data_IF_602120068900
#
_entry.id   IF_602120068900
#
_cell.length_a   1.000
_cell.length_b   1.000
_cell.length_c   1.000
_cell.angle_alpha   90.00
_cell.angle_beta   90.00
_cell.angle_gamma   90.00
#
_symmetry.space_group_name_H-M   'P 1'
#
loop_
_entity.id
_entity.type
_entity.pdbx_description
1 polymer ?
#
# COMPACT_ATOMS: atom_id res chain seq x y z
N UNK A 1 -9.87 15.54 15.64
CA UNK A 1 -9.11 14.39 15.36
C UNK A 1 -7.67 15.35 15.14
N UNK A 2 -7.54 16.19 15.44
CA UNK A 2 -6.10 16.90 14.88
C UNK A 2 -5.05 16.82 16.18
N UNK A 3 -5.71 16.04 17.40
CA UNK A 3 -4.68 16.19 18.33
C UNK A 3 -4.25 15.24 18.46
N UNK A 4 -5.35 13.61 18.80
CA UNK A 4 -4.12 12.35 18.66
C UNK A 4 -3.55 12.62 17.35
N UNK A 5 -3.71 12.71 16.14
CA UNK A 5 -2.61 12.06 15.06
C UNK A 5 -1.49 12.96 15.37
N UNK A 6 -1.62 14.50 15.80
CA UNK A 6 0.11 14.90 16.28
C UNK A 6 0.75 14.50 17.76
N UNK A 7 -0.19 13.65 18.26
CA UNK A 7 0.81 13.05 19.56
C UNK A 7 1.29 11.61 18.74
N UNK A 8 0.69 10.73 18.30
CA UNK A 8 1.61 10.19 17.61
C UNK A 8 2.58 10.17 17.03
N UNK A 9 2.82 11.18 16.23
CA UNK A 9 3.55 11.56 15.09
C UNK A 9 4.85 12.10 16.43
N UNK A 10 4.57 12.52 17.23
CA UNK A 10 4.99 13.60 18.57
C UNK A 10 6.23 12.04 18.98
N UNK A 11 5.12 11.01 19.53
CA UNK A 11 5.82 9.94 20.48
C UNK A 11 6.59 9.47 19.39
N UNK A 12 6.49 8.87 17.90
CA UNK A 12 7.38 8.38 16.76
C UNK A 12 8.87 9.81 16.91
N UNK A 13 8.42 10.69 16.84
CA UNK A 13 9.77 11.67 16.95
C UNK A 13 10.64 11.12 18.39
N UNK A 14 10.26 11.19 19.73
CA UNK A 14 10.64 10.89 20.85
C UNK A 14 11.52 9.28 21.01
N UNK A 15 11.23 8.66 19.94
CA UNK A 15 11.60 7.08 19.99
C UNK A 15 13.23 6.93 19.42
N UNK A 16 13.72 6.81 21.04
CA UNK A 16 15.42 6.18 20.33
C UNK A 16 15.49 5.08 20.25
N UNK A 17 16.93 4.65 19.16
CA UNK A 17 17.27 3.43 18.84
C UNK A 17 18.59 3.57 19.20
N UNK A 18 19.32 2.06 19.71
CA UNK A 18 20.36 1.82 20.19
C UNK A 18 21.36 0.93 19.04
N UNK A 19 22.14 1.54 18.47
CA UNK A 19 22.52 1.03 17.38
C UNK A 19 23.45 -0.34 17.79
N UNK A 20 24.14 0.09 18.64
CA UNK A 20 25.66 -1.24 18.94
C UNK A 20 25.24 -0.90 20.26
N UNK A 21 25.42 -2.60 20.80
CA UNK A 21 24.97 -3.44 22.56
C UNK A 21 25.90 -2.56 23.24
N UNK A 22 27.11 -2.29 22.51
CA UNK A 22 28.54 -1.68 23.79
C UNK A 22 27.84 0.04 23.38
N UNK A 23 27.40 0.46 22.85
CA UNK A 23 27.04 2.24 23.15
C UNK A 23 25.64 2.28 24.26
N UNK A 24 26.02 3.49 24.94
CA UNK A 24 24.77 3.74 26.07
C UNK A 24 23.79 4.88 25.25
N UNK A 25 24.81 5.46 23.93
CA UNK A 25 24.02 6.47 23.13
C UNK A 25 23.08 6.02 22.73
N UNK A 26 21.70 6.94 22.99
CA UNK A 26 20.57 6.89 21.85
C UNK A 26 20.22 7.31 20.81
N UNK A 27 20.44 7.18 19.72
CA UNK A 27 19.93 7.98 18.37
C UNK A 27 18.61 8.23 18.18
N UNK A 28 18.50 9.44 17.64
CA UNK A 28 16.59 9.23 17.63
C UNK A 28 16.21 8.42 16.31
N UNK A 29 15.42 8.14 16.32
CA UNK A 29 14.40 6.79 14.95
C UNK A 29 14.46 7.20 13.77
N UNK A 30 14.55 8.76 13.39
CA UNK A 30 14.22 9.50 12.33
C UNK A 30 15.73 9.83 11.97
N UNK A 31 16.77 9.91 12.73
CA UNK A 31 18.45 9.78 12.09
C UNK A 31 18.96 8.77 11.52
N UNK A 32 18.92 7.71 12.22
CA UNK A 32 19.80 6.12 12.16
C UNK A 32 19.42 5.87 10.92
N UNK A 33 19.86 4.34 10.68
CA UNK A 33 19.48 3.79 9.70
C UNK A 33 18.29 3.36 8.82
N UNK A 34 17.22 2.91 10.02
CA UNK A 34 16.16 2.53 9.89
C UNK A 34 15.10 3.58 9.47
N UNK A 35 15.57 4.88 9.59
CA UNK A 35 14.96 6.09 9.52
C UNK A 35 13.61 6.25 8.28
N UNK A 36 13.69 5.50 6.85
CA UNK A 36 13.20 5.64 6.17
C UNK A 36 10.93 4.93 6.35
N UNK A 37 11.47 4.15 6.99
CA UNK A 37 10.23 3.39 7.32
C UNK A 37 9.21 3.99 8.22
N UNK A 38 10.08 5.06 8.97
CA UNK A 38 9.48 5.61 10.12
C UNK A 38 8.47 7.30 9.58
N UNK A 39 10.00 7.41 8.21
CA UNK A 39 9.73 8.91 7.74
C UNK A 39 8.60 8.45 6.82
N UNK A 40 8.40 7.37 6.49
CA UNK A 40 6.80 7.09 5.31
C UNK A 40 5.73 6.82 6.70
N UNK A 41 5.53 6.04 7.61
CA UNK A 41 4.45 6.20 8.52
C UNK A 41 4.61 8.17 8.97
N UNK A 42 5.16 8.59 9.20
CA UNK A 42 4.87 10.01 9.44
C UNK A 42 4.28 10.82 8.26
N UNK A 43 4.54 10.30 7.60
CA UNK A 43 4.13 11.08 6.17
C UNK A 43 2.67 10.33 5.42
N UNK A 44 2.46 9.24 5.71
CA UNK A 44 1.54 8.49 5.20
C UNK A 44 0.39 9.38 6.27
N UNK A 45 0.43 9.72 7.78
CA UNK A 45 -0.51 9.53 8.75
C UNK A 45 -0.50 10.94 8.24
N UNK A 46 -0.13 11.93 7.82
CA UNK A 46 -0.29 13.26 7.41
C UNK A 46 -1.03 13.41 6.68
N UNK A 47 -0.93 12.83 5.33
CA UNK A 47 -1.03 12.83 3.76
C UNK A 47 -2.66 12.43 3.83
N UNK A 48 -3.30 11.37 5.00
CA UNK A 48 -4.44 10.79 4.94
C UNK A 48 -5.55 11.87 5.85
N UNK A 49 -4.75 12.38 6.86
CA UNK A 49 -5.05 13.61 7.53
C UNK A 49 -5.77 14.51 6.75
N UNK A 50 -4.78 14.79 5.81
CA UNK A 50 -5.18 16.32 5.41
C UNK A 50 -6.05 15.79 3.45
N UNK A 51 -5.92 14.80 2.72
CA UNK A 51 -6.65 13.83 1.81
C UNK A 51 -8.25 13.58 2.72
N UNK A 52 -8.53 13.16 3.77
CA UNK A 52 -10.24 13.04 4.25
C UNK A 52 -10.28 14.70 4.35
N UNK A 53 -9.92 15.23 4.90
CA UNK A 53 -10.36 16.85 4.99
C UNK A 53 -10.94 17.71 3.75
N UNK A 54 -9.81 17.39 2.81
CA UNK A 54 -9.70 17.66 1.54
C UNK A 54 -11.12 17.39 0.77
N UNK A 55 -11.32 15.94 0.62
CA UNK A 55 -12.36 15.50 0.66
C UNK A 55 -14.00 15.45 1.17
N UNK A 56 -13.34 15.45 2.22
CA UNK A 56 -14.88 15.64 3.23
C UNK A 56 -15.46 16.95 3.40
N UNK A 57 -14.52 18.33 2.69
CA UNK A 57 -14.69 19.41 2.33
C UNK A 57 -15.28 19.68 1.31
N UNK A 58 -14.56 19.00 -0.13
CA UNK A 58 -15.25 19.64 -1.42
C UNK A 58 -16.26 18.64 -1.88
N UNK A 59 -16.38 17.23 -1.59
CA UNK A 59 -17.11 16.35 -1.95
C UNK A 59 -18.48 16.00 -0.54
N UNK A 60 -19.10 15.28 -0.78
CA UNK A 60 -20.38 15.05 -0.07
C UNK A 60 -20.18 13.67 0.38
N UNK A 61 -18.53 13.04 -0.07
CA UNK A 61 -18.51 11.44 0.56
C UNK A 61 -18.59 11.45 2.33
N UNK A 62 -19.22 10.50 2.83
CA UNK A 62 -19.35 10.49 4.19
C UNK A 62 -17.95 10.03 5.00
N UNK A 63 -17.28 8.72 3.56
CA UNK A 63 -16.20 8.31 4.46
C UNK A 63 -14.70 7.73 3.18
N UNK A 64 -13.57 7.74 3.63
CA UNK A 64 -12.63 7.20 2.22
C UNK A 64 -12.17 5.89 2.51
N UNK A 65 -12.09 5.35 2.15
CA UNK A 65 -12.22 3.82 1.64
C UNK A 65 -10.14 3.47 1.71
N UNK A 66 -9.94 3.92 2.72
CA UNK A 66 -7.82 3.77 2.53
C UNK A 66 -7.37 2.80 2.22
N UNK A 67 -8.00 1.72 1.89
CA UNK A 67 -7.80 0.66 1.14
C UNK A 67 -7.19 1.18 -0.36
N UNK A 68 -8.36 1.86 -1.17
CA UNK A 68 -8.25 2.15 -2.19
C UNK A 68 -7.05 2.84 -2.62
N UNK A 69 -6.55 3.77 -1.80
CA UNK A 69 -5.28 4.45 -1.91
C UNK A 69 -4.07 3.53 -1.43
N UNK A 70 -3.89 2.31 -1.44
CA UNK A 70 -2.80 1.34 -0.79
C UNK A 70 -2.64 0.73 -2.36
N UNK A 71 -1.24 0.48 -2.59
CA UNK A 71 -0.58 -0.44 -3.73
C UNK A 71 -1.07 -1.66 -3.85
N UNK A 72 -1.94 -2.69 -2.92
CA UNK A 72 -1.86 -3.47 -3.18
C UNK A 72 -2.89 -3.67 -4.49
N UNK A 73 -3.80 -3.19 -5.05
CA UNK A 73 -4.20 -2.99 -6.17
C UNK A 73 -3.31 -3.25 -7.34
N UNK A 74 -2.40 -2.68 -7.51
CA UNK A 74 -1.15 -2.78 -8.27
C UNK A 74 -0.29 -3.89 -8.33
N UNK A 75 0.21 -4.05 -7.18
CA UNK A 75 0.54 -5.44 -6.75
C UNK A 75 0.02 -7.02 -7.16
N UNK A 76 -1.45 -6.74 -6.32
CA UNK A 76 -2.22 -7.65 -7.50
C UNK A 76 -2.49 -7.81 -8.69
N UNK A 77 -2.60 -7.03 -9.58
CA UNK A 77 -2.77 -6.77 -10.91
C UNK A 77 -1.40 -7.32 -11.54
N UNK A 78 -0.35 -6.89 -11.22
CA UNK A 78 1.06 -7.41 -11.80
C UNK A 78 1.48 -8.93 -11.11
N UNK A 79 0.47 -9.23 -10.22
CA UNK A 79 0.41 -10.59 -10.17
C UNK A 79 0.01 -11.41 -10.94
N UNK A 80 -1.61 -10.93 -11.44
CA UNK A 80 -2.33 -11.47 -12.38
C UNK A 80 -1.10 -11.63 -13.74
N UNK A 81 -0.91 -10.24 -14.29
CA UNK A 81 0.20 -10.32 -15.56
C UNK A 81 1.31 -11.22 -15.57
N UNK A 82 1.94 -11.65 -14.39
CA UNK A 82 2.62 -12.80 -14.16
C UNK A 82 2.41 -13.89 -14.30
N UNK A 83 1.18 -14.66 -13.94
CA UNK A 83 0.75 -15.74 -13.76
C UNK A 83 0.51 -15.81 -15.73
N UNK A 84 -0.24 -15.01 -16.08
CA UNK A 84 -0.18 -14.95 -17.95
C UNK A 84 0.84 -15.77 -18.43
N UNK A 85 2.13 -15.41 -17.83
CA UNK A 85 3.45 -16.39 -18.73
C UNK A 85 3.76 -16.79 -17.64
N UNK A 86 3.13 -17.93 -18.21
CA UNK A 86 2.72 -19.61 -17.74
C UNK A 86 4.37 -20.10 -17.30
N UNK A 87 5.26 -20.00 -17.94
CA UNK A 87 6.69 -20.68 -17.36
C UNK A 87 7.41 -19.21 -17.27
N UNK A 88 7.00 -17.93 -17.23
CA UNK A 88 7.95 -17.15 -17.21
C UNK A 88 7.97 -16.07 -15.76
N UNK A 89 8.20 -16.08 -14.73
CA UNK A 89 7.83 -15.41 -13.80
C UNK A 89 8.82 -13.81 -13.61
N UNK A 90 9.14 -13.70 -14.97
CA UNK A 90 10.23 -12.15 -15.33
C UNK A 90 9.69 -12.08 -16.88
N UNK A 91 8.54 -11.77 -17.19
CA UNK A 91 8.25 -10.88 -18.33
C UNK A 91 9.18 -10.28 -18.74
N UNK A 92 9.37 -9.90 -20.37
CA UNK A 92 10.16 -8.98 -20.86
C UNK A 92 9.32 -7.74 -20.99
N UNK A 93 9.72 -6.45 -21.52
CA UNK A 93 9.31 -5.72 -21.94
C UNK A 93 7.70 -6.10 -22.87
N UNK A 94 8.08 -6.78 -23.77
CA UNK A 94 7.14 -6.83 -25.43
C UNK A 94 6.31 -7.78 -24.29
N UNK A 95 6.45 -9.27 -23.84
CA UNK A 95 5.96 -10.08 -22.77
C UNK A 95 4.23 -9.18 -21.91
N UNK A 96 5.11 -8.31 -21.29
CA UNK A 96 4.41 -7.32 -20.58
C UNK A 96 3.42 -6.49 -21.19
N UNK A 97 4.02 -5.97 -22.71
CA UNK A 97 2.95 -5.23 -23.20
C UNK A 97 1.77 -5.88 -24.02
N UNK A 98 2.05 -7.44 -24.50
CA UNK A 98 1.31 -8.24 -24.29
C UNK A 98 0.44 -8.95 -23.61
N UNK A 99 0.64 -9.17 -22.62
CA UNK A 99 0.02 -9.60 -21.77
C UNK A 99 -1.23 -7.93 -21.17
N UNK A 100 -0.62 -6.93 -20.97
CA UNK A 100 -1.25 -5.79 -20.60
C UNK A 100 -2.71 -5.69 -21.47
N UNK A 101 -1.66 -5.78 -23.02
CA UNK A 101 -3.09 -5.95 -24.45
C UNK A 101 -4.19 -6.94 -24.24
N UNK A 102 -3.51 -8.24 -23.71
CA UNK A 102 -4.25 -9.15 -23.92
C UNK A 102 -5.56 -8.82 -21.90
N UNK A 103 -5.00 -8.42 -21.61
CA UNK A 103 -5.57 -8.64 -20.10
C UNK A 103 -6.70 -7.59 -20.38
N UNK A 104 -7.27 -6.72 -21.23
CA UNK A 104 -8.30 -6.05 -21.54
C UNK A 104 -9.28 -7.08 -22.31
N UNK A 105 -8.53 -7.60 -22.79
CA UNK A 105 -9.75 -8.96 -23.77
C UNK A 105 -10.18 -10.03 -22.68
N UNK A 106 -9.18 -10.64 -21.88
CA UNK A 106 -9.50 -11.39 -21.11
C UNK A 106 -10.14 -11.11 -19.69
N UNK A 107 -10.26 -9.84 -19.46
CA UNK A 107 -11.47 -9.34 -18.47
C UNK A 107 -12.94 -9.87 -18.60
N UNK A 108 -12.97 -10.47 -20.08
CA UNK A 108 -14.68 -11.10 -20.58
C UNK A 108 -14.65 -12.85 -20.22
N UNK A 109 -12.72 -12.97 -20.19
CA UNK A 109 -12.86 -14.64 -20.77
C UNK A 109 -12.30 -15.92 -19.37
N UNK A 110 -11.24 -14.83 -19.08
CA UNK A 110 -10.81 -15.41 -17.76
C UNK A 110 -11.48 -15.67 -16.37
N UNK A 111 -12.35 -15.35 -16.35
CA UNK A 111 -13.48 -15.05 -15.52
C UNK A 111 -14.01 -16.76 -14.65
N UNK A 112 -13.84 -17.76 -15.24
CA UNK A 112 -14.20 -19.15 -15.65
C UNK A 112 -13.25 -19.34 -14.81
N UNK A 113 -12.05 -19.07 -14.30
CA UNK A 113 -11.10 -19.61 -13.29
C UNK A 113 -10.76 -18.32 -12.01
N UNK A 114 -10.64 -17.35 -12.62
CA UNK A 114 -10.86 -16.04 -11.09
C UNK A 114 -11.95 -15.73 -10.60
N UNK A 115 -12.67 -17.01 -10.50
CA UNK A 115 -14.51 -17.08 -9.55
C UNK A 115 -13.85 -17.57 -8.32
N UNK A 116 -12.52 -18.45 -8.50
CA UNK A 116 -12.14 -19.25 -6.76
C UNK A 116 -10.96 -17.86 -6.22
N UNK A 117 -10.70 -16.65 -7.20
CA UNK A 117 -9.53 -15.74 -6.89
C UNK A 117 -10.35 -14.26 -6.20
N UNK A 118 -11.86 -14.23 -6.33
CA UNK A 118 -12.27 -13.17 -6.16
C UNK A 118 -13.35 -13.47 -5.37
N UNK A 119 -14.14 -15.05 -4.81
CA UNK A 119 -14.85 -15.38 -4.20
C UNK A 119 -14.03 -15.59 -2.88
N UNK A 120 -12.76 -15.94 -2.72
CA UNK A 120 -11.62 -15.83 -1.31
C UNK A 120 -12.02 -14.66 -0.88
N UNK A 121 -12.07 -13.18 -1.64
CA UNK A 121 -12.00 -12.00 -0.61
C UNK A 121 -13.02 -11.13 -0.57
N UNK A 122 -14.22 -11.95 -1.33
CA UNK A 122 -16.24 -11.33 -0.70
C UNK A 122 -16.54 -12.18 0.63
N UNK A 123 -15.74 -13.10 0.57
CA UNK A 123 -16.33 -14.12 1.75
C UNK A 123 -15.81 -13.98 3.23
N UNK A 124 -15.57 -12.88 3.79
CA UNK A 124 -15.31 -12.38 5.29
C UNK A 124 -15.98 -10.97 5.43
N UNK A 125 -17.01 -11.03 4.75
CA UNK A 125 -17.91 -10.08 5.23
C UNK A 125 -19.60 -10.55 4.68
N UNK A 126 -19.23 -11.43 5.57
CA UNK A 126 -21.15 -11.18 6.38
C UNK A 126 -20.81 -11.77 7.64
#
# INVERSE_FOLDING_TARGET
>A
MKEKGNEYINYIKGLGIIENKHSTDSIPILKGKRKTVFWGFIIAMKSVSKLSRYVFENNSMSCILTYKLSQDHLETFFSCIRRMGVYNNNPTCRQLTSSYKNNYKCQFNCCSRSKLFFARYNNIYI
#
